data_IF_300446881129
#
_entry.id   IF_300446881129
#
_cell.length_a   1.000
_cell.length_b   1.000
_cell.length_c   1.000
_cell.angle_alpha   90.00
_cell.angle_beta   90.00
_cell.angle_gamma   90.00
#
_symmetry.space_group_name_H-M   'P 1'
#
loop_
_entity.id
_entity.type
_entity.pdbx_description
1 polymer ?
#
# COMPACT_ATOMS: atom_id res chain seq x y z
N UNK A 1 -25.85 -7.40 -28.56
CA UNK A 1 -24.49 -6.39 -27.85
C UNK A 1 -23.23 -7.17 -28.42
N UNK A 2 -22.88 -6.43 -28.98
CA UNK A 2 -21.33 -6.30 -29.59
C UNK A 2 -20.39 -6.46 -28.75
N UNK A 3 -19.34 -7.74 -28.86
CA UNK A 3 -18.74 -7.76 -28.20
C UNK A 3 -17.41 -6.79 -27.34
N UNK A 4 -17.48 -5.78 -28.83
CA UNK A 4 -17.04 -4.61 -28.05
C UNK A 4 -17.58 -3.22 -26.79
N UNK A 5 -18.82 -3.30 -26.85
CA UNK A 5 -19.72 -2.72 -25.81
C UNK A 5 -19.46 -3.44 -24.42
N UNK A 6 -19.28 -5.00 -24.28
CA UNK A 6 -19.34 -5.54 -23.19
C UNK A 6 -18.11 -5.14 -22.57
N UNK A 7 -16.73 -5.11 -23.22
CA UNK A 7 -15.40 -4.91 -23.19
C UNK A 7 -15.71 -3.63 -22.20
N UNK A 8 -16.18 -2.73 -23.29
CA UNK A 8 -16.10 -1.05 -22.54
C UNK A 8 -17.03 -0.95 -21.39
N UNK A 9 -18.38 -1.53 -21.37
CA UNK A 9 -18.55 -1.54 -20.12
C UNK A 9 -18.32 -1.83 -19.00
N UNK A 10 -17.55 -3.35 -19.29
CA UNK A 10 -16.82 -4.01 -18.21
C UNK A 10 -15.46 -2.83 -17.61
N UNK A 11 -14.76 -2.32 -18.41
CA UNK A 11 -13.93 -1.42 -18.04
C UNK A 11 -14.24 -0.04 -17.16
N UNK A 12 -15.18 0.43 -17.83
CA UNK A 12 -16.03 1.60 -17.18
C UNK A 12 -16.60 0.68 -15.27
N UNK A 13 -17.19 0.05 -15.56
CA UNK A 13 -17.68 -0.89 -14.11
C UNK A 13 -16.15 -1.07 -12.91
N UNK A 14 -15.55 -1.43 -13.76
CA UNK A 14 -13.88 -1.73 -12.88
C UNK A 14 -13.22 -0.46 -12.76
N UNK A 15 -13.21 0.52 -13.56
CA UNK A 15 -12.74 1.55 -13.28
C UNK A 15 -13.94 2.85 -12.47
N UNK A 16 -14.96 2.79 -12.15
CA UNK A 16 -15.94 3.34 -11.59
C UNK A 16 -15.77 2.49 -10.09
N UNK A 17 -15.42 1.31 -9.54
CA UNK A 17 -15.36 0.63 -8.46
C UNK A 17 -14.09 0.97 -7.63
N UNK A 18 -12.68 0.70 -9.49
CA UNK A 18 -11.16 0.96 -8.67
C UNK A 18 -11.12 2.34 -8.22
N UNK A 19 -11.78 3.49 -9.18
CA UNK A 19 -11.64 4.44 -8.96
C UNK A 19 -11.41 5.22 -7.62
N UNK A 20 -12.29 4.94 -6.61
CA UNK A 20 -12.16 4.95 -5.55
C UNK A 20 -10.74 4.46 -4.90
N UNK A 21 -10.14 3.74 -4.75
CA UNK A 21 -8.97 2.82 -4.74
C UNK A 21 -7.40 3.38 -4.95
N UNK A 22 -8.24 4.19 -6.30
CA UNK A 22 -6.75 4.89 -7.04
C UNK A 22 -5.83 5.40 -6.03
N UNK A 23 -5.11 5.28 -5.41
CA UNK A 23 -3.78 6.23 -4.94
C UNK A 23 -3.41 6.63 -5.97
N UNK A 24 -2.97 7.98 -5.81
CA UNK A 24 -2.11 8.76 -6.86
C UNK A 24 -0.53 7.83 -6.96
N UNK A 25 -1.03 7.00 -8.01
CA UNK A 25 0.72 6.42 -8.71
C UNK A 25 1.89 6.84 -8.03
N UNK A 26 2.25 8.36 -7.86
CA UNK A 26 3.41 8.67 -7.14
C UNK A 26 3.30 8.38 -5.90
N UNK A 27 2.19 8.87 -5.24
CA UNK A 27 2.33 8.29 -3.53
C UNK A 27 2.60 6.92 -3.56
N UNK A 28 1.55 5.84 -4.21
CA UNK A 28 1.92 4.58 -4.00
C UNK A 28 3.81 4.41 -4.11
N UNK A 29 3.84 4.61 -5.55
CA UNK A 29 5.49 4.32 -5.60
C UNK A 29 6.59 5.03 -4.55
N UNK A 30 6.07 6.16 -3.92
CA UNK A 30 7.10 6.82 -2.91
C UNK A 30 6.42 6.06 -1.59
N UNK A 31 5.81 5.70 -1.25
CA UNK A 31 5.68 4.74 -0.26
C UNK A 31 6.33 3.20 -0.40
N UNK A 32 6.47 2.96 -2.03
CA UNK A 32 7.37 1.72 -1.94
C UNK A 32 8.78 1.84 -1.91
N UNK A 33 9.34 2.90 -2.08
CA UNK A 33 10.41 3.60 -2.37
C UNK A 33 10.99 3.95 -0.70
N UNK A 34 10.06 4.60 -0.43
CA UNK A 34 10.58 4.79 1.59
C UNK A 34 10.52 3.16 2.31
N UNK A 35 9.77 2.68 2.25
CA UNK A 35 9.58 1.03 2.49
C UNK A 35 11.30 0.00 2.06
N UNK A 36 11.47 0.45 0.71
CA UNK A 36 12.84 -0.17 -0.10
C UNK A 36 13.91 0.63 0.89
N UNK A 37 13.90 2.43 1.40
CA UNK A 37 14.95 2.27 1.67
C UNK A 37 14.89 2.40 3.27
N UNK A 38 13.57 2.03 3.90
CA UNK A 38 14.11 1.95 5.63
C UNK A 38 14.55 0.06 5.39
N UNK A 39 14.68 -0.68 4.57
CA UNK A 39 14.86 -2.36 4.67
C UNK A 39 16.37 -2.29 4.87
N UNK A 40 17.07 -1.14 3.38
CA UNK A 40 18.28 -0.91 2.85
C UNK A 40 19.12 -0.28 4.38
N UNK A 41 18.29 0.62 4.90
CA UNK A 41 18.83 0.92 6.13
C UNK A 41 18.94 -0.33 7.51
N UNK A 42 18.09 -0.75 7.71
CA UNK A 42 18.36 -1.87 8.41
C UNK A 42 19.77 -2.70 8.10
N UNK A 43 19.39 -2.99 6.99
CA UNK A 43 20.58 -3.60 6.43
C UNK A 43 22.00 -3.31 6.76
N UNK A 44 22.07 -2.15 7.04
CA UNK A 44 23.50 -1.69 6.98
C UNK A 44 24.02 -1.19 8.58
N UNK A 45 22.73 -1.85 9.87
CA UNK A 45 23.14 -1.64 11.06
C UNK A 45 24.12 -3.14 11.10
N UNK A 46 25.88 -2.96 11.58
CA UNK A 46 26.50 -3.75 11.74
C UNK A 46 26.00 -4.63 12.72
N UNK A 47 25.20 -4.46 13.78
CA UNK A 47 25.22 -4.73 14.99
C UNK A 47 23.73 -6.03 14.70
N UNK A 48 23.90 -7.26 14.77
CA UNK A 48 22.52 -8.00 14.75
C UNK A 48 21.70 -8.01 15.43
N UNK A 49 22.30 -7.57 17.02
CA UNK A 49 20.83 -7.08 17.94
C UNK A 49 20.12 -6.14 17.46
N UNK A 50 21.07 -4.87 17.26
CA UNK A 50 20.20 -3.42 17.00
C UNK A 50 19.45 -3.93 15.47
N UNK A 51 19.86 -4.61 14.40
CA UNK A 51 19.59 -4.98 13.47
C UNK A 51 17.94 -5.58 13.69
N UNK A 52 17.96 -6.62 14.56
CA UNK A 52 16.64 -7.16 14.84
C UNK A 52 15.59 -6.25 15.38
N UNK A 53 16.09 -5.73 16.16
CA UNK A 53 15.44 -4.39 17.53
C UNK A 53 14.64 -3.55 16.45
N UNK A 54 15.33 -3.13 14.78
CA UNK A 54 14.96 -2.05 14.20
C UNK A 54 13.80 -2.61 13.55
N UNK A 55 14.41 -4.06 12.88
CA UNK A 55 13.54 -5.11 12.27
C UNK A 55 12.07 -5.38 12.45
N UNK A 56 11.97 -5.47 13.58
CA UNK A 56 10.97 -5.72 14.43
C UNK A 56 9.96 -4.01 15.14
N UNK A 57 10.66 -3.09 15.08
CA UNK A 57 10.30 -1.81 15.28
C UNK A 57 9.69 -1.33 13.86
N UNK A 58 9.93 -1.85 12.62
CA UNK A 58 9.73 -1.16 11.07
C UNK A 58 8.32 -1.98 10.85
N UNK A 59 8.58 -3.37 11.19
CA UNK A 59 7.32 -4.56 11.18
C UNK A 59 6.08 -3.93 11.43
N UNK A 60 6.48 -3.26 12.82
CA UNK A 60 5.14 -3.33 13.44
C UNK A 60 4.25 -1.86 13.07
N UNK A 61 5.36 -0.45 12.51
CA UNK A 61 5.09 0.36 12.48
C UNK A 61 4.26 -0.18 11.02
N UNK A 62 4.57 -0.88 9.91
CA UNK A 62 3.48 -1.46 8.82
C UNK A 62 2.39 -2.04 9.27
N UNK A 63 2.57 -2.98 10.50
CA UNK A 63 1.04 -3.68 10.58
C UNK A 63 0.05 -2.19 11.50
N UNK A 64 0.38 -1.52 12.42
CA UNK A 64 -0.33 -0.72 12.59
C UNK A 64 -0.58 0.50 11.24
N UNK A 65 0.29 1.21 10.81
CA UNK A 65 -0.48 1.43 9.50
C UNK A 65 -1.66 0.58 8.63
N UNK A 66 -1.65 -0.64 8.56
CA UNK A 66 -2.46 -1.15 7.80
C UNK A 66 -3.59 -1.11 8.79
N UNK A 67 -3.52 -1.57 10.15
CA UNK A 67 -4.82 -1.76 10.71
C UNK A 67 -5.78 -0.34 10.70
N UNK A 68 -4.93 0.99 11.23
CA UNK A 68 -5.41 2.07 10.46
C UNK A 68 -5.50 2.35 9.54
N UNK A 69 -5.18 2.05 8.18
CA UNK A 69 -5.82 2.22 6.95
C UNK A 69 -7.47 1.39 6.94
N UNK A 70 -7.42 0.14 7.57
CA UNK A 70 -8.41 -0.40 7.81
C UNK A 70 -9.48 0.04 8.53
N UNK A 71 -8.92 0.66 9.73
CA UNK A 71 -10.32 1.64 10.56
C UNK A 71 -11.05 2.65 9.72
N UNK A 72 -9.82 3.70 9.15
CA UNK A 72 -10.21 4.56 8.57
C UNK A 72 -10.84 4.46 7.12
N UNK A 73 -10.76 3.12 6.38
CA UNK A 73 -11.87 2.65 5.23
C UNK A 73 -13.06 2.67 6.07
N UNK A 74 -13.29 1.65 6.92
CA UNK A 74 -14.72 1.39 7.96
C UNK A 74 -15.46 2.39 8.15
N UNK A 75 -14.24 3.74 8.44
CA UNK A 75 -15.58 5.00 8.95
C UNK A 75 -15.43 5.66 7.69
N UNK A 76 -15.04 5.94 6.84
CA UNK A 76 -15.24 6.81 5.57
C UNK A 76 -15.87 6.43 4.63
N UNK A 77 -16.21 4.73 4.13
CA UNK A 77 -16.92 4.02 2.87
C UNK A 77 -18.06 3.63 3.79
N UNK A 78 -18.37 3.47 5.14
CA UNK A 78 -20.29 3.10 5.63
C UNK A 78 -20.95 4.57 5.21
#
# INVERSE_FOLDING_TARGET
>A
MEKEEIIVAVQEAIAKELGQYKVNKEIHYLDHLWIKEMREWTESIKSEFWKTVVRTIIRTIIIFMLIGFGIWGVKNFK
#
